data_IF_308738985514
#
_entry.id   IF_308738985514
#
_cell.length_a   1.000
_cell.length_b   1.000
_cell.length_c   1.000
_cell.angle_alpha   90.00
_cell.angle_beta   90.00
_cell.angle_gamma   90.00
#
_symmetry.space_group_name_H-M   'P 1'
#
loop_
_entity.id
_entity.type
_entity.pdbx_description
1 polymer ?
#
# COMPACT_ATOMS: atom_id res chain seq x y z
N UNK A 1 14.74 24.21 -1.36
CA UNK A 1 14.80 24.11 -2.68
C UNK A 1 15.59 23.28 -3.34
N UNK A 2 15.62 22.06 -3.35
CA UNK A 2 16.52 20.67 -4.21
C UNK A 2 16.43 20.58 -4.90
N UNK A 3 17.57 19.92 -6.00
CA UNK A 3 17.57 20.41 -7.53
C UNK A 3 16.67 19.66 -7.98
N UNK A 4 15.88 18.69 -7.48
CA UNK A 4 14.82 17.97 -8.52
C UNK A 4 13.34 18.32 -8.36
N UNK A 5 13.08 19.75 -7.91
CA UNK A 5 11.96 20.49 -7.39
C UNK A 5 10.79 19.83 -5.95
N UNK A 6 11.36 18.50 -5.43
CA UNK A 6 10.98 17.93 -4.79
C UNK A 6 11.47 17.68 -3.43
N UNK A 7 11.37 18.05 -1.96
CA UNK A 7 12.11 17.74 -1.10
C UNK A 7 11.92 15.89 -0.19
N UNK A 8 12.99 16.03 -0.47
CA UNK A 8 12.99 14.12 -0.09
C UNK A 8 11.92 13.94 1.00
N UNK A 9 12.43 14.93 2.12
CA UNK A 9 11.68 14.80 3.16
C UNK A 9 9.73 14.13 3.33
N UNK A 10 9.33 15.35 2.52
CA UNK A 10 8.04 15.45 1.79
C UNK A 10 8.04 13.64 0.88
N UNK A 11 8.60 13.30 0.21
CA UNK A 11 8.68 12.22 -0.33
C UNK A 11 8.44 10.45 0.75
N UNK A 12 9.43 10.99 1.54
CA UNK A 12 9.25 9.67 2.60
C UNK A 12 8.03 10.22 3.01
N UNK A 13 7.03 10.98 3.53
CA UNK A 13 6.37 11.29 4.34
C UNK A 13 5.01 11.27 2.96
N UNK A 14 5.41 11.49 2.02
CA UNK A 14 4.23 10.55 1.49
C UNK A 14 4.28 8.84 1.04
N UNK A 15 5.38 8.30 1.26
CA UNK A 15 5.85 6.87 1.36
C UNK A 15 5.21 6.23 3.06
N UNK A 16 5.38 6.78 3.56
CA UNK A 16 4.42 6.76 4.97
C UNK A 16 2.94 6.85 5.39
N UNK A 17 2.87 7.81 4.29
CA UNK A 17 1.20 7.72 4.12
C UNK A 17 1.10 6.39 3.44
N UNK A 18 1.66 6.33 2.27
CA UNK A 18 0.96 5.56 1.85
C UNK A 18 1.18 3.60 1.99
N UNK A 19 2.47 3.77 3.20
CA UNK A 19 2.15 2.16 3.80
C UNK A 19 1.48 2.75 5.28
N UNK A 20 0.63 3.52 5.50
CA UNK A 20 -0.55 3.50 5.99
C UNK A 20 -1.93 2.77 6.18
N UNK A 21 -2.15 3.46 4.30
CA UNK A 21 -3.04 2.64 3.43
C UNK A 21 -2.99 1.47 2.86
N UNK A 22 -1.43 0.39 3.05
CA UNK A 22 -1.76 -0.70 2.50
C UNK A 22 -2.10 -1.29 4.39
N UNK A 23 -1.93 -0.86 5.04
CA UNK A 23 -2.23 -1.28 6.78
C UNK A 23 -3.83 -1.45 6.64
N UNK A 24 -4.33 -0.59 5.93
CA UNK A 24 -5.89 -0.12 6.25
C UNK A 24 -6.90 -0.81 5.22
N UNK A 25 -5.72 -1.52 4.12
CA UNK A 25 -6.18 -2.20 3.22
C UNK A 25 -6.57 -3.62 3.54
N UNK A 26 -4.85 -4.59 4.17
CA UNK A 26 -4.66 -5.40 4.62
C UNK A 26 -6.14 -6.01 5.85
N UNK A 27 -6.32 -5.09 6.59
CA UNK A 27 -7.29 -4.91 7.41
C UNK A 27 -8.74 -4.69 6.77
N UNK A 28 -8.84 -3.99 6.00
CA UNK A 28 -9.83 -4.51 4.92
C UNK A 28 -9.99 -5.74 4.54
N UNK A 29 -9.61 -6.34 4.32
CA UNK A 29 -8.80 -7.42 3.86
C UNK A 29 -9.87 -8.65 4.63
N UNK A 30 -8.82 -8.62 5.70
CA UNK A 30 -9.15 -9.58 7.01
C UNK A 30 -10.49 -9.49 7.53
N UNK A 31 -11.28 -8.07 7.23
CA UNK A 31 -12.39 -8.11 7.42
C UNK A 31 -13.33 -8.54 6.77
N UNK A 32 -13.49 -8.24 5.57
CA UNK A 32 -14.03 -9.11 4.81
C UNK A 32 -13.57 -10.63 4.09
N UNK A 33 -12.78 -11.30 4.74
CA UNK A 33 -12.25 -12.45 4.88
C UNK A 33 -12.96 -13.38 6.05
N UNK A 34 -13.61 -12.29 6.90
CA UNK A 34 -14.22 -12.79 8.40
C UNK A 34 -15.70 -13.29 8.11
N UNK A 35 -16.41 -12.43 6.36
CA UNK A 35 -17.73 -12.96 6.39
C UNK A 35 -17.76 -14.27 6.18
N UNK A 36 -18.14 -15.07 7.31
CA UNK A 36 -18.69 -16.62 7.00
C UNK A 36 -20.18 -16.41 6.15
N UNK A 37 -20.25 -16.41 5.28
CA UNK A 37 -21.92 -16.68 4.93
C UNK A 37 -22.96 -18.33 4.99
N UNK A 38 -22.28 -18.54 6.06
CA UNK A 38 -22.22 -19.93 6.02
C UNK A 38 -23.51 -20.96 5.83
N UNK A 39 -24.05 -22.00 5.14
CA UNK A 39 -24.89 -22.93 5.37
C UNK A 39 -26.34 -23.00 6.21
N UNK A 40 -25.82 -22.61 7.28
CA UNK A 40 -26.44 -22.01 8.10
C UNK A 40 -27.52 -20.80 8.23
N UNK A 41 -26.62 -19.65 7.58
CA UNK A 41 -27.07 -18.31 7.21
C UNK A 41 -28.46 -18.82 6.00
N UNK A 42 -28.12 -19.27 5.29
CA UNK A 42 -29.05 -19.70 4.07
C UNK A 42 -29.96 -20.96 4.01
N UNK A 43 -29.90 -21.70 4.76
CA UNK A 43 -30.44 -22.81 4.74
C UNK A 43 -30.51 -23.47 3.61
N UNK A 44 -31.14 -24.99 3.14
CA UNK A 44 -30.73 -25.71 1.88
C UNK A 44 -31.25 -25.13 0.95
N UNK A 45 -32.21 -24.35 0.89
CA UNK A 45 -32.75 -23.69 -0.38
C UNK A 45 -31.94 -22.14 -0.68
N UNK A 46 -31.28 -21.77 -0.16
CA UNK A 46 -30.89 -20.70 -0.31
C UNK A 46 -29.00 -20.38 -0.32
N UNK A 47 -28.40 -21.87 -0.45
CA UNK A 47 -27.43 -22.55 -0.13
C UNK A 47 -26.50 -21.98 -1.44
N UNK A 48 -27.32 -22.02 -2.65
CA UNK A 48 -26.41 -21.56 -3.75
C UNK A 48 -26.17 -19.87 -3.76
N UNK A 49 -27.14 -19.07 -2.97
CA UNK A 49 -26.62 -17.96 -3.16
C UNK A 49 -25.22 -17.72 -2.01
N UNK A 50 -25.37 -18.91 -1.24
CA UNK A 50 -24.14 -18.45 -0.44
C UNK A 50 -22.96 -19.15 -0.65
N UNK A 51 -23.21 -19.60 -1.74
CA UNK A 51 -21.85 -20.21 -2.22
C UNK A 51 -21.44 -19.16 -3.67
N UNK A 52 -22.23 -18.48 -4.52
CA UNK A 52 -21.82 -17.51 -5.20
C UNK A 52 -21.63 -16.18 -4.83
N UNK A 53 -22.10 -15.69 -3.15
CA UNK A 53 -21.95 -14.95 -2.31
C UNK A 53 -20.68 -14.97 -1.70
N UNK A 54 -19.99 -16.16 -1.51
CA UNK A 54 -18.97 -16.48 -0.59
C UNK A 54 -17.97 -15.99 -1.73
N UNK A 55 -18.17 -16.86 -2.68
CA UNK A 55 -16.81 -16.51 -4.13
C UNK A 55 -16.39 -15.43 -4.21
N UNK A 56 -17.78 -14.53 -4.32
CA UNK A 56 -17.25 -12.68 -4.74
C UNK A 56 -16.57 -12.50 -3.59
N UNK A 57 -17.07 -12.87 -2.16
CA UNK A 57 -16.07 -11.87 -1.41
C UNK A 57 -14.78 -12.70 -1.37
N UNK A 58 -14.55 -14.13 -1.58
CA UNK A 58 -12.74 -14.02 -1.85
C UNK A 58 -12.77 -13.44 -2.75
N UNK A 59 -12.66 -13.48 -3.77
CA UNK A 59 -12.66 -12.58 -5.07
C UNK A 59 -12.46 -11.38 -4.69
N UNK A 60 -13.49 -10.72 -4.15
CA UNK A 60 -13.24 -9.23 -3.87
C UNK A 60 -11.71 -9.01 -2.89
N UNK A 61 -11.89 -10.01 -1.51
CA UNK A 61 -10.71 -10.09 -0.64
C UNK A 61 -9.49 -9.94 -1.13
N UNK A 62 -9.30 -11.16 -2.51
CA UNK A 62 -8.10 -10.83 -3.00
C UNK A 62 -7.49 -9.66 -4.04
N UNK A 63 -8.63 -8.69 -4.38
CA UNK A 63 -8.42 -7.74 -4.92
C UNK A 63 -7.63 -6.82 -4.05
N UNK A 64 -8.26 -6.56 -2.53
CA UNK A 64 -7.85 -5.96 -1.93
C UNK A 64 -6.24 -6.11 -1.58
N UNK A 65 -6.23 -7.27 -1.12
CA UNK A 65 -5.35 -7.69 -0.89
C UNK A 65 -3.91 -7.11 -2.22
N UNK A 66 -4.16 -7.51 -3.67
CA UNK A 66 -3.33 -7.00 -4.57
C UNK A 66 -3.73 -5.49 -4.70
N UNK A 67 -4.23 -4.98 -4.18
CA UNK A 67 -4.10 -3.46 -3.76
C UNK A 67 -3.07 -2.93 -3.12
N UNK A 68 -2.86 -3.58 -1.78
CA UNK A 68 -2.40 -3.40 -0.69
C UNK A 68 -1.16 -3.63 -1.00
N UNK A 69 -0.46 -5.08 -1.77
CA UNK A 69 1.04 -4.77 -2.39
C UNK A 69 0.93 -4.05 -3.47
N UNK A 70 0.17 -3.21 -4.46
CA UNK A 70 0.47 -2.72 -5.09
C UNK A 70 1.13 -0.97 -4.93
N UNK A 71 0.25 -0.27 -3.37
CA UNK A 71 0.67 0.59 -2.53
C UNK A 71 1.59 0.25 -1.74
N UNK A 72 1.99 -0.70 -1.50
CA UNK A 72 3.28 -0.89 -0.52
C UNK A 72 4.77 -0.55 -1.51
N UNK A 73 4.63 -1.49 -2.35
CA UNK A 73 5.34 -1.31 -3.61
C UNK A 73 6.08 -0.12 -3.68
N UNK A 74 4.72 0.98 -4.10
CA UNK A 74 4.39 2.07 -4.36
C UNK A 74 5.34 3.04 -3.69
N UNK A 75 5.08 2.88 -2.46
CA UNK A 75 5.64 3.16 -1.39
C UNK A 75 7.27 3.02 -1.11
N UNK A 76 7.69 1.84 -1.09
CA UNK A 76 8.98 1.46 -1.20
C UNK A 76 9.99 2.15 -2.37
N UNK A 77 9.39 2.46 -4.08
CA UNK A 77 9.78 2.91 -5.00
C UNK A 77 10.03 4.65 -4.24
N UNK A 78 9.02 4.91 -3.77
CA UNK A 78 9.33 6.57 -3.51
C UNK A 78 10.08 6.76 -2.33
N UNK A 79 10.31 5.74 -1.50
CA UNK A 79 11.61 5.75 -0.27
C UNK A 79 13.19 5.95 -1.28
N UNK A 80 13.24 4.73 -2.19
CA UNK A 80 13.91 4.70 -2.99
C UNK A 80 14.50 6.04 -3.87
N UNK A 81 13.56 6.64 -4.51
CA UNK A 81 13.69 7.82 -4.99
C UNK A 81 14.40 9.20 -4.31
N UNK A 82 13.83 9.01 -2.55
CA UNK A 82 13.90 9.81 -2.09
C UNK A 82 15.33 9.76 -1.66
N UNK A 83 15.68 8.56 -1.36
CA UNK A 83 17.03 8.07 -0.88
C UNK A 83 18.06 8.49 -1.85
N UNK A 84 17.83 8.83 -3.50
CA UNK A 84 18.36 8.83 -4.43
C UNK A 84 19.14 10.65 -4.51
N UNK A 85 17.74 10.73 -4.09
CA UNK A 85 17.60 12.40 -4.19
C UNK A 85 18.82 12.77 -3.12
N UNK A 86 18.54 12.57 -1.75
CA UNK A 86 19.12 12.87 -0.85
C UNK A 86 20.79 12.66 -0.84
N UNK A 87 21.28 11.38 -1.62
CA UNK A 87 22.51 10.86 -2.00
C UNK A 87 23.09 11.92 -3.14
N UNK A 88 22.80 12.59 -4.24
CA UNK A 88 22.68 13.26 -5.05
C UNK A 88 22.61 15.11 -4.41
N UNK A 89 22.15 15.29 -3.75
CA UNK A 89 22.41 16.59 -3.00
C UNK A 89 23.49 16.62 -1.93
N UNK A 90 23.82 15.78 -1.19
CA UNK A 90 24.82 15.13 -0.28
C UNK A 90 26.06 15.80 -1.11
N UNK A 91 26.57 14.69 -2.28
CA UNK A 91 27.27 14.45 -3.50
C UNK A 91 27.10 15.94 -3.61
N UNK A 92 26.04 16.78 -3.93
CA UNK A 92 26.72 17.70 -4.63
C UNK A 92 27.65 18.65 -3.66
N UNK A 93 26.99 19.05 -2.47
CA UNK A 93 27.02 19.75 -1.55
C UNK A 93 28.74 19.50 -1.17
N UNK A 94 29.22 18.46 -1.17
CA UNK A 94 30.50 17.88 -1.00
C UNK A 94 31.15 18.50 -1.68
N UNK A 95 30.97 18.20 -3.21
CA UNK A 95 31.72 19.26 -4.39
C UNK A 95 31.70 20.50 -4.10
N UNK A 96 31.02 21.26 -3.95
CA UNK A 96 30.68 22.60 -3.99
C UNK A 96 30.47 23.24 -2.58
N UNK A 97 30.73 23.06 -1.32
CA UNK A 97 30.90 24.04 -0.37
C UNK A 97 32.47 23.58 0.00
N UNK A 98 33.96 23.53 -0.69
CA UNK A 98 34.96 23.69 -0.44
C UNK A 98 35.43 23.04 0.75
N UNK A 99 36.49 23.26 1.89
CA UNK A 99 37.23 22.98 2.52
C UNK A 99 37.03 24.34 3.04
N UNK A 100 36.21 24.03 4.56
CA UNK A 100 36.71 25.80 5.83
C UNK A 100 37.57 26.30 5.78
#
# INVERSE_FOLDING_TARGET
MTGFGVEPTELLKFAKGQRAREDALDAAADKSAGVDLGGDTFGQLLSFFASSAQEWAHGTTAAIRELATAVGAAAEDTVATADTYSSHEDANRARFEGPR
#
